data_IF_872899314374
#
_entry.id   IF_872899314374
#
_cell.length_a   1.000
_cell.length_b   1.000
_cell.length_c   1.000
_cell.angle_alpha   90.00
_cell.angle_beta   90.00
_cell.angle_gamma   90.00
#
_symmetry.space_group_name_H-M   'P 1'
#
loop_
_entity.id
_entity.type
_entity.pdbx_description
1 polymer ?
#
# COMPACT_ATOMS: atom_id res chain seq x y z
N UNK A 1 3.76 -20.25 -19.99
CA UNK A 1 4.22 -21.73 -19.92
C UNK A 1 3.18 -22.89 -18.93
N UNK A 2 2.75 -22.42 -18.19
CA UNK A 2 2.20 -23.37 -17.32
C UNK A 2 1.05 -24.07 -17.92
N UNK A 3 0.00 -23.14 -18.41
CA UNK A 3 -1.16 -23.47 -19.01
C UNK A 3 -0.75 -23.92 -20.57
N UNK A 4 0.15 -23.91 -21.53
CA UNK A 4 0.38 -24.78 -22.44
C UNK A 4 0.57 -26.56 -22.00
N UNK A 5 1.74 -26.64 -20.76
CA UNK A 5 2.08 -27.91 -20.28
C UNK A 5 0.84 -28.29 -19.56
N UNK A 6 -0.11 -27.89 -19.62
CA UNK A 6 -1.35 -28.44 -18.66
C UNK A 6 -1.12 -28.49 -17.48
N UNK A 7 -0.12 -27.13 -16.63
CA UNK A 7 -0.03 -27.41 -15.30
C UNK A 7 -1.01 -26.69 -14.77
N UNK A 8 -0.92 -26.44 -13.49
CA UNK A 8 -1.86 -25.83 -12.22
C UNK A 8 -1.53 -24.41 -12.46
N UNK A 9 -2.40 -23.12 -12.79
CA UNK A 9 -1.54 -21.51 -13.07
C UNK A 9 -1.68 -20.82 -11.71
N UNK A 10 -1.29 -19.95 -11.31
CA UNK A 10 -1.25 -18.98 -10.40
C UNK A 10 -2.70 -18.43 -11.06
N UNK A 11 -3.49 -18.36 -9.59
CA UNK A 11 -4.73 -17.38 -9.91
C UNK A 11 -4.78 -15.93 -8.64
N UNK A 12 -3.82 -15.91 -8.07
CA UNK A 12 -3.17 -15.19 -7.15
C UNK A 12 -2.00 -14.96 -6.63
N UNK A 13 -1.28 -13.60 -6.44
CA UNK A 13 -0.24 -13.05 -5.77
C UNK A 13 -0.28 -12.50 -4.59
N UNK A 14 0.66 -12.65 -3.44
CA UNK A 14 0.72 -11.74 -2.14
C UNK A 14 2.01 -11.11 -2.28
N UNK A 15 1.75 -9.95 -2.76
CA UNK A 15 2.57 -8.74 -2.55
C UNK A 15 2.47 -7.95 -1.41
N UNK A 16 3.42 -7.22 -1.17
CA UNK A 16 3.40 -6.09 -0.17
C UNK A 16 2.82 -4.61 -0.84
N UNK A 17 1.05 -4.46 -0.36
CA UNK A 17 0.61 -3.05 -1.07
C UNK A 17 0.29 -2.24 0.17
N UNK A 18 0.77 -0.92 0.04
CA UNK A 18 -0.05 0.26 0.32
C UNK A 18 0.19 1.88 0.77
N UNK A 19 -0.48 2.80 1.00
CA UNK A 19 -0.24 3.74 0.46
C UNK A 19 0.95 4.42 0.43
N UNK A 20 1.83 3.99 1.23
CA UNK A 20 3.38 4.03 1.23
C UNK A 20 4.66 2.70 0.88
N UNK A 21 3.98 2.06 -0.08
CA UNK A 21 4.66 0.66 -0.96
C UNK A 21 4.13 0.54 -2.07
N UNK A 22 4.05 1.58 -3.02
CA UNK A 22 3.51 1.37 -4.29
C UNK A 22 4.02 0.86 -5.32
N UNK A 23 5.30 0.49 -5.55
CA UNK A 23 5.68 0.65 -6.99
C UNK A 23 5.50 -1.39 -7.43
N UNK A 24 4.40 -1.99 -6.64
CA UNK A 24 4.31 -2.66 -7.28
C UNK A 24 3.47 -2.65 -8.88
N UNK A 25 2.99 -1.27 -8.38
CA UNK A 25 1.81 -0.58 -9.81
C UNK A 25 2.67 -0.41 -10.95
N UNK A 26 3.93 -0.56 -11.00
CA UNK A 26 4.69 -0.43 -12.05
C UNK A 26 4.53 -1.55 -13.17
N UNK A 27 4.56 -2.77 -12.42
CA UNK A 27 4.66 -4.12 -13.34
C UNK A 27 3.83 -4.78 -13.30
N UNK A 28 4.04 -5.38 -11.74
CA UNK A 28 3.32 -6.30 -10.77
C UNK A 28 1.79 -6.30 -11.34
N UNK A 29 1.27 -4.54 -10.97
CA UNK A 29 -0.64 -4.69 -11.29
C UNK A 29 -1.01 -5.32 -12.53
N UNK A 30 0.35 -4.56 -13.95
CA UNK A 30 -0.45 -4.49 -15.03
C UNK A 30 -0.04 -5.76 -15.46
N UNK A 31 0.84 -6.95 -14.79
CA UNK A 31 1.02 -7.76 -15.44
C UNK A 31 0.00 -8.95 -14.63
N UNK A 32 -0.50 -8.75 -13.65
CA UNK A 32 -1.73 -9.37 -12.61
C UNK A 32 -3.01 -9.14 -13.29
N UNK A 33 -3.04 -7.86 -14.08
CA UNK A 33 -4.12 -7.62 -14.95
C UNK A 33 -4.18 -8.78 -15.51
N UNK A 34 -3.30 -8.37 -16.67
CA UNK A 34 -3.09 -9.41 -17.95
C UNK A 34 -3.47 -10.11 -17.87
N UNK A 35 -3.07 -10.96 -16.74
CA UNK A 35 -3.26 -12.59 -16.60
C UNK A 35 -4.03 -13.35 -15.37
N UNK A 36 -5.22 -12.46 -15.33
CA UNK A 36 -6.75 -12.70 -14.49
C UNK A 36 -5.75 -12.89 -13.13
N UNK A 37 -4.65 -12.76 -12.73
CA UNK A 37 -4.20 -12.76 -10.99
C UNK A 37 -4.75 -11.80 -10.02
N UNK A 38 -5.90 -12.02 -9.10
CA UNK A 38 -5.79 -11.07 -8.07
C UNK A 38 -4.80 -11.24 -7.34
N UNK A 39 -4.47 -9.95 -6.37
CA UNK A 39 -3.88 -9.40 -5.59
C UNK A 39 -4.58 -9.92 -4.42
N UNK A 40 -3.38 -10.46 -3.01
CA UNK A 40 -3.51 -10.12 -1.69
C UNK A 40 -2.30 -9.82 -1.17
N UNK A 41 -2.48 -8.26 -0.63
CA UNK A 41 -1.61 -7.61 -0.21
C UNK A 41 -1.53 -7.75 1.31
N UNK A 42 -0.03 -7.73 1.51
CA UNK A 42 0.08 -7.95 2.76
C UNK A 42 0.68 -6.87 3.99
N UNK A 43 0.87 -6.40 4.54
CA UNK A 43 0.99 -5.13 5.48
C UNK A 43 0.40 -4.21 4.79
N UNK A 44 -0.98 -3.90 4.87
CA UNK A 44 -2.11 -2.89 4.52
C UNK A 44 -2.05 -1.80 5.30
N UNK A 45 -1.56 -1.56 6.69
CA UNK A 45 -1.29 -0.41 7.57
C UNK A 45 0.28 0.28 7.74
N UNK A 46 1.13 -0.57 6.58
CA UNK A 46 2.87 -0.42 7.20
C UNK A 46 3.38 -0.65 8.08
N UNK A 47 3.08 -1.95 8.79
CA UNK A 47 2.91 -1.84 10.21
C UNK A 47 2.96 -0.90 11.35
N UNK A 48 1.99 -0.61 10.87
CA UNK A 48 0.93 0.80 11.74
C UNK A 48 1.58 2.55 11.31
N UNK A 49 2.16 2.64 10.44
CA UNK A 49 2.39 3.58 10.41
C UNK A 49 1.29 4.30 9.96
N UNK A 50 0.56 3.88 9.25
CA UNK A 50 -1.19 4.16 8.58
C UNK A 50 -2.64 4.01 9.62
N UNK A 51 -2.11 3.93 10.61
CA UNK A 51 -2.71 4.01 11.88
C UNK A 51 -2.56 5.30 12.52
N UNK A 52 -1.89 6.37 12.77
CA UNK A 52 -1.69 6.97 13.41
C UNK A 52 -1.01 7.33 14.36
N UNK A 53 -0.52 6.14 14.82
CA UNK A 53 0.23 6.09 16.21
C UNK A 53 1.46 6.24 16.54
N UNK A 54 2.19 6.94 15.03
CA UNK A 54 3.54 7.41 15.18
C UNK A 54 3.80 8.59 15.16
N UNK A 55 4.94 9.71 15.73
CA UNK A 55 5.03 10.98 15.83
C UNK A 55 6.33 11.18 15.10
N UNK A 56 6.10 12.55 14.31
CA UNK A 56 6.91 12.51 13.22
C UNK A 56 8.60 12.99 14.32
N UNK A 57 8.32 13.29 15.11
CA UNK A 57 10.11 13.64 16.58
C UNK A 57 9.94 12.97 17.59
N UNK A 58 9.14 11.73 17.37
CA UNK A 58 9.15 10.54 18.54
C UNK A 58 9.67 9.44 18.33
N UNK A 59 10.68 8.65 18.31
CA UNK A 59 10.85 7.50 18.11
C UNK A 59 9.95 6.88 18.56
N UNK A 60 9.63 5.88 17.92
CA UNK A 60 8.89 5.10 19.19
C UNK A 60 9.24 3.75 19.82
N UNK A 61 8.31 4.00 21.18
CA UNK A 61 8.85 2.84 22.11
C UNK A 61 7.58 2.42 22.56
N UNK A 62 7.55 1.49 23.61
CA UNK A 62 6.85 0.55 24.53
C UNK A 62 5.61 -0.30 23.76
N UNK A 63 5.21 -0.93 24.02
CA UNK A 63 4.16 -2.46 23.33
C UNK A 63 3.38 -1.84 21.97
N UNK A 64 4.58 -1.60 21.19
CA UNK A 64 4.22 -1.04 19.57
C UNK A 64 5.26 -2.10 18.87
N UNK A 65 4.66 -2.02 17.32
CA UNK A 65 5.08 -3.04 16.44
C UNK A 65 6.65 -2.59 16.18
N UNK A 66 7.02 -0.86 16.24
CA UNK A 66 8.27 -0.23 15.99
C UNK A 66 8.51 -0.28 17.72
N UNK A 67 7.98 0.33 18.36
CA UNK A 67 7.94 0.48 19.92
C UNK A 67 8.97 -0.76 20.55
N UNK A 68 8.73 -1.88 20.03
CA UNK A 68 9.41 -3.49 20.56
C UNK A 68 10.67 -3.30 19.77
N UNK A 69 10.87 -2.91 18.33
CA UNK A 69 12.08 -3.08 17.27
C UNK A 69 11.64 -1.34 16.49
N UNK A 70 12.19 -0.81 16.68
CA UNK A 70 12.38 0.25 15.83
C UNK A 70 12.92 0.19 14.62
N UNK A 71 14.06 -0.92 14.38
CA UNK A 71 14.78 -1.06 13.35
C UNK A 71 14.21 -2.08 12.36
N UNK A 72 13.33 -2.83 12.47
CA UNK A 72 12.45 -3.58 11.72
C UNK A 72 11.89 -3.59 10.55
N UNK A 73 12.90 -4.06 9.89
CA UNK A 73 12.37 -4.61 8.31
C UNK A 73 12.50 -3.13 7.72
N UNK A 74 11.68 -3.60 6.55
CA UNK A 74 11.16 -2.01 6.07
C UNK A 74 10.15 -1.13 6.12
N UNK A 75 9.91 -1.68 7.40
CA UNK A 75 8.55 -0.55 7.88
C UNK A 75 9.68 0.37 9.24
N UNK A 76 10.95 0.24 9.21
CA UNK A 76 11.72 0.53 10.03
C UNK A 76 11.64 2.07 10.49
N UNK A 77 11.52 2.63 11.68
CA UNK A 77 11.51 4.64 11.80
C UNK A 77 11.93 5.38 11.07
N UNK A 78 13.65 4.76 11.04
CA UNK A 78 14.94 5.77 10.62
C UNK A 78 14.06 5.84 9.01
N UNK A 79 13.63 4.61 7.99
CA UNK A 79 13.28 4.32 6.96
C UNK A 79 12.09 5.27 6.18
N UNK A 80 11.37 5.22 6.99
CA UNK A 80 10.03 5.82 6.91
C UNK A 80 9.77 7.04 7.31
N UNK A 81 10.52 7.61 8.28
CA UNK A 81 10.49 9.17 8.86
C UNK A 81 10.74 9.94 7.96
N UNK A 82 10.21 10.16 6.93
CA UNK A 82 10.63 11.12 5.45
C UNK A 82 9.84 11.97 5.12
N UNK A 83 9.82 13.23 5.11
CA UNK A 83 8.57 14.34 4.39
C UNK A 83 7.96 13.74 3.82
N UNK A 84 7.99 12.69 2.62
CA UNK A 84 6.83 11.98 1.89
C UNK A 84 6.38 11.30 2.41
N UNK A 85 6.66 10.13 3.60
CA UNK A 85 5.97 9.19 4.71
C UNK A 85 5.10 10.99 5.21
N UNK A 86 5.34 11.67 5.70
CA UNK A 86 4.03 12.54 6.68
C UNK A 86 3.13 13.42 5.84
N UNK A 87 4.01 13.55 4.72
CA UNK A 87 2.56 14.41 3.43
C UNK A 87 1.74 13.41 3.77
N UNK A 88 1.75 11.48 3.15
CA UNK A 88 0.65 10.91 2.84
C UNK A 88 0.31 10.75 4.29
N UNK A 89 0.82 10.49 5.65
CA UNK A 89 0.26 10.76 6.84
C UNK A 89 -1.08 11.60 6.85
N UNK A 90 -0.43 12.75 6.87
CA UNK A 90 -1.16 14.28 7.19
C UNK A 90 -2.53 13.89 6.40
N UNK A 91 -2.58 14.06 4.60
CA UNK A 91 -3.22 13.85 4.22
C UNK A 91 -4.55 12.27 4.32
N UNK A 92 -4.02 11.81 5.14
CA UNK A 92 -4.63 10.11 5.58
C UNK A 92 -5.60 10.92 6.56
N UNK A 93 -4.70 11.33 7.44
CA UNK A 93 -5.77 11.88 8.92
C UNK A 93 -6.49 12.90 8.39
N UNK A 94 -6.49 14.08 7.36
CA UNK A 94 -7.47 14.81 6.72
C UNK A 94 -8.76 14.19 6.36
N UNK A 95 -8.32 12.97 5.12
CA UNK A 95 -9.67 12.35 4.24
C UNK A 95 -10.06 11.38 5.32
N UNK A 96 -9.79 10.86 6.83
CA UNK A 96 -10.47 10.03 7.38
C UNK A 96 -11.18 11.07 8.40
N UNK A 97 -10.84 12.39 8.74
CA UNK A 97 -11.69 13.04 9.58
C UNK A 97 -12.69 13.32 8.29
N UNK A 98 -12.68 13.71 7.33
CA UNK A 98 -13.51 14.45 6.70
C UNK A 98 -14.54 12.79 6.57
N UNK A 99 -14.34 11.77 6.38
CA UNK A 99 -15.20 10.76 6.04
C UNK A 99 -15.63 10.17 7.28
N UNK A 100 -15.43 10.60 8.37
CA UNK A 100 -16.04 9.89 9.17
C UNK A 100 -15.34 8.66 9.76
N UNK A 101 -14.07 8.68 9.21
CA UNK A 101 -13.28 6.68 9.71
C UNK A 101 -11.75 7.11 10.39
N UNK A 102 -11.45 5.90 11.19
CA UNK A 102 -10.29 6.32 11.64
C UNK A 102 -9.30 6.45 10.03
N UNK A 103 -8.39 6.62 10.61
CA UNK A 103 -6.59 6.61 9.17
C UNK A 103 -6.58 5.00 8.94
N UNK A 104 -6.54 4.59 10.28
CA UNK A 104 -7.02 2.66 9.36
C UNK A 104 -8.09 2.30 8.54
N UNK A 105 -8.87 2.88 8.93
CA UNK A 105 -10.20 2.01 7.57
C UNK A 105 -10.15 3.11 6.87
N UNK A 106 -9.39 4.31 6.72
CA UNK A 106 -9.73 5.27 5.40
C UNK A 106 -8.27 4.46 4.69
N UNK A 107 -7.26 3.77 5.09
CA UNK A 107 -5.59 3.32 4.08
C UNK A 107 -6.70 2.08 3.75
N UNK A 108 -7.17 1.16 4.38
CA UNK A 108 -7.77 -0.40 3.90
C UNK A 108 -8.75 0.29 3.11
N UNK A 109 -9.75 0.89 3.02
CA UNK A 109 -10.48 1.28 2.07
C UNK A 109 -9.91 1.87 0.57
N UNK A 110 -9.25 2.54 0.81
CA UNK A 110 -8.65 2.77 -0.49
C UNK A 110 -7.58 1.64 -1.36
N UNK A 111 -6.90 0.86 -0.03
CA UNK A 111 -6.09 -0.33 -0.65
C UNK A 111 -7.42 -1.64 -1.19
N UNK A 112 -8.43 -1.79 -0.45
CA UNK A 112 -9.70 -2.53 -0.96
C UNK A 112 -10.33 -2.05 -2.05
N UNK A 113 -10.30 -1.09 -2.22
CA UNK A 113 -10.77 -0.45 -3.45
C UNK A 113 -10.16 -0.72 -4.93
N UNK A 114 -8.82 -0.87 -4.85
CA UNK A 114 -7.85 -1.54 -6.02
C UNK A 114 -8.61 -2.25 -6.94
N UNK A 115 -8.52 -1.63 -8.31
CA UNK A 115 -9.24 -2.82 -9.28
C UNK A 115 -8.26 -4.11 -8.96
N UNK A 116 -7.38 -4.47 -8.91
CA UNK A 116 -7.00 -6.00 -8.81
C UNK A 116 -6.56 -6.29 -7.44
N UNK A 117 -6.71 -5.92 -6.16
CA UNK A 117 -6.98 -6.31 -4.66
C UNK A 117 -8.40 -6.73 -4.75
N UNK A 118 -8.22 -8.27 -4.39
CA UNK A 118 -8.99 -9.04 -4.22
C UNK A 118 -9.31 -8.99 -2.48
N UNK A 119 -8.04 -9.12 -1.84
CA UNK A 119 -8.13 -8.99 -0.04
C UNK A 119 -7.09 -8.79 0.17
N UNK A 120 -7.10 -7.40 1.03
CA UNK A 120 -6.33 -7.56 1.98
C UNK A 120 -6.18 -8.00 2.65
N UNK A 121 -4.65 -8.78 3.56
CA UNK A 121 -4.32 -9.50 4.89
C UNK A 121 -4.43 -8.42 5.77
N UNK A 122 -4.98 -8.65 6.90
CA UNK A 122 -5.01 -7.76 7.87
C UNK A 122 -4.73 -8.85 9.61
N UNK A 123 -3.76 -8.07 10.20
CA UNK A 123 -3.53 -8.62 11.64
C UNK A 123 -4.28 -7.75 12.71
N UNK A 124 -4.76 -8.58 13.74
CA UNK A 124 -5.32 -7.80 14.45
C UNK A 124 -4.91 -8.58 16.17
N UNK A 125 -4.44 -7.48 16.75
CA UNK A 125 -3.69 -7.95 18.44
C UNK A 125 -5.21 -7.77 19.40
N UNK A 126 -6.24 -7.62 18.75
CA UNK A 126 -7.60 -7.14 19.76
C UNK A 126 -9.19 -7.40 19.00
N UNK A 127 -9.67 -8.13 19.51
CA UNK A 127 -11.01 -7.59 18.75
C UNK A 127 -11.39 -6.34 18.45
N UNK A 128 -11.61 -5.60 19.03
CA UNK A 128 -12.24 -4.40 18.32
C UNK A 128 -10.95 -4.03 17.00
N UNK A 129 -9.67 -3.82 17.21
CA UNK A 129 -9.00 -3.70 15.87
C UNK A 129 -9.38 -4.46 14.64
N UNK A 130 -9.51 -6.16 14.64
CA UNK A 130 -10.73 -6.80 14.09
C UNK A 130 -11.73 -6.53 13.57
N UNK A 131 -12.54 -5.96 14.43
CA UNK A 131 -13.80 -5.36 14.08
C UNK A 131 -14.04 -4.39 13.28
N UNK A 132 -12.63 -3.25 13.90
CA UNK A 132 -12.63 -2.16 13.30
C UNK A 132 -12.24 -2.23 11.58
N UNK A 133 -11.51 -3.17 11.54
CA UNK A 133 -10.82 -3.49 9.80
C UNK A 133 -11.62 -4.39 8.79
N UNK A 134 -12.43 -5.31 9.66
CA UNK A 134 -13.67 -5.96 8.62
C UNK A 134 -14.87 -4.86 8.51
N UNK A 135 -15.27 -4.02 9.26
CA UNK A 135 -16.06 -2.72 9.06
C UNK A 135 -15.67 -2.41 7.71
N UNK A 136 -14.38 -2.21 7.26
CA UNK A 136 -13.93 -1.55 6.17
C UNK A 136 -14.68 -2.77 4.53
N UNK A 137 -14.90 -3.58 4.61
CA UNK A 137 -15.84 -4.33 3.51
C UNK A 137 -16.74 -3.66 3.35
N UNK A 138 -17.32 -2.86 3.92
CA UNK A 138 -18.31 -1.90 3.31
C UNK A 138 -18.15 -0.92 2.77
N UNK A 139 -17.21 -0.42 3.01
CA UNK A 139 -16.61 1.23 2.81
C UNK A 139 -15.91 1.89 1.86
N UNK A 140 -16.02 2.30 0.90
CA UNK A 140 -16.19 2.79 0.09
C UNK A 140 -15.76 4.61 0.20
N UNK A 141 -14.19 4.80 -0.34
CA UNK A 141 -14.32 6.28 -0.22
C UNK A 141 -14.82 6.98 -1.51
N UNK A 142 -14.96 8.00 -0.96
CA UNK A 142 -15.16 9.21 -2.21
C UNK A 142 -14.43 9.53 -3.22
N UNK A 143 -14.84 9.27 -4.67
CA UNK A 143 -13.43 9.88 -5.89
C UNK A 143 -12.56 10.55 -5.36
N UNK A 144 -13.12 11.82 -4.58
CA UNK A 144 -11.77 12.81 -4.44
C UNK A 144 -10.62 12.71 -3.43
N UNK A 145 -11.73 11.86 -2.30
CA UNK A 145 -10.67 11.49 -1.28
C UNK A 145 -9.71 10.25 -1.58
N UNK A 146 -10.26 9.60 -2.32
CA UNK A 146 -9.20 8.28 -3.41
C UNK A 146 -8.60 8.48 -3.97
N UNK A 147 -8.82 9.82 -4.93
CA UNK A 147 -7.70 10.43 -5.53
C UNK A 147 -7.07 11.09 -5.19
N UNK A 148 -7.21 11.97 -4.13
CA UNK A 148 -6.20 12.64 -3.02
C UNK A 148 -4.87 12.00 -2.68
N UNK A 149 -5.82 10.56 -1.76
CA UNK A 149 -4.43 9.42 -1.20
C UNK A 149 -3.41 9.02 -2.11
N UNK A 150 -4.51 8.67 -3.77
CA UNK A 150 -3.38 8.41 -4.62
C UNK A 150 -2.03 9.00 -5.14
N UNK A 151 -2.89 10.84 -5.73
CA UNK A 151 -1.90 11.80 -5.83
C UNK A 151 -0.83 12.02 -4.62
N UNK A 152 -0.98 11.75 -3.67
CA UNK A 152 -0.17 12.17 -2.27
C UNK A 152 1.04 11.34 -2.19
N UNK A 153 0.30 9.91 -2.66
CA UNK A 153 1.48 8.66 -2.16
C UNK A 153 1.75 8.22 -3.21
N UNK A 154 1.99 8.62 -4.31
CA UNK A 154 2.85 8.70 -5.86
C UNK A 154 4.08 8.30 -5.74
N UNK A 155 4.44 7.28 -5.71
CA UNK A 155 6.29 6.86 -5.98
C UNK A 155 6.88 7.66 -6.83
N UNK A 156 8.11 7.80 -5.78
CA UNK A 156 9.12 8.67 -6.98
C UNK A 156 9.53 7.53 -7.82
N UNK A 157 9.21 7.79 -9.38
CA UNK A 157 10.23 6.96 -10.13
C UNK A 157 11.98 7.13 -10.57
N UNK A 158 12.48 6.36 -10.34
CA UNK A 158 14.09 6.46 -10.66
C UNK A 158 13.75 6.74 -12.29
N UNK A 159 14.68 7.46 -12.81
CA UNK A 159 15.31 8.15 -14.15
C UNK A 159 15.44 6.28 -15.02
N UNK A 160 15.71 5.21 -14.64
CA UNK A 160 16.17 4.48 -15.50
C UNK A 160 14.95 3.12 -14.70
N UNK A 161 14.67 2.22 -14.66
CA UNK A 161 14.04 2.48 -16.25
C UNK A 161 12.88 2.94 -16.63
N UNK A 162 12.44 3.68 -15.61
CA UNK A 162 10.85 4.34 -15.84
C UNK A 162 10.51 6.09 -16.28
N UNK A 163 11.93 6.71 -16.47
CA UNK A 163 12.24 8.09 -16.08
C UNK A 163 12.28 8.04 -17.77
N UNK A 164 12.27 9.52 -18.10
CA UNK A 164 12.06 10.01 -19.78
C UNK A 164 13.55 8.87 -20.35
N UNK A 165 14.56 9.08 -19.80
CA UNK A 165 15.86 8.23 -20.16
C UNK A 165 15.35 7.04 -20.46
N UNK A 166 14.89 6.44 -19.61
CA UNK A 166 14.71 4.76 -19.33
C UNK A 166 13.38 4.32 -20.50
N UNK A 167 12.78 5.24 -20.57
CA UNK A 167 11.53 4.98 -21.63
C UNK A 167 12.00 5.59 -23.17
N UNK A 168 12.49 5.75 -23.24
CA UNK A 168 13.34 6.48 -24.54
C UNK A 168 14.29 4.95 -24.98
N UNK A 169 15.31 4.69 -24.55
CA UNK A 169 15.88 3.65 -24.30
C UNK A 169 15.13 2.12 -24.04
N UNK A 170 13.76 1.72 -24.05
CA UNK A 170 12.80 0.52 -23.82
C UNK A 170 12.22 0.42 -25.16
N UNK A 171 12.26 2.57 -25.98
CA UNK A 171 10.79 2.35 -27.03
C UNK A 171 12.04 2.15 -28.30
N UNK A 172 13.46 2.41 -28.23
CA UNK A 172 14.04 2.21 -29.12
C UNK A 172 13.62 1.25 -30.22
N UNK A 173 13.83 1.23 -31.29
CA UNK A 173 13.20 0.06 -32.58
C UNK A 173 14.64 -0.48 -32.53
N UNK A 174 14.35 -2.17 -32.51
CA UNK A 174 15.55 -3.05 -32.81
C UNK A 174 15.66 -3.42 -34.21
N UNK A 175 16.85 -2.88 -34.63
CA UNK A 175 17.21 -3.39 -36.44
C UNK A 175 16.84 -4.52 -36.44
#
# INVERSE_FOLDING_TARGET
>A
RAAAQGWTVPVSLQPQYNLLTRYIELEIVPACERYGLGLMPWSPLAGGWLTGKYRRDTRPSGASRLGDNPARGMEAYDRRNTDATWAVLDALEDVAKQSGLTMAQAALAWLADRPQVTSPIVGARTLEQLQGSLAVAEVHLDGDAARRLTEVSEPALPDYPYGELGIDQRSRTLP
#
